data_IF_387391251854
#
_entry.id   IF_387391251854
#
_cell.length_a   1.000
_cell.length_b   1.000
_cell.length_c   1.000
_cell.angle_alpha   90.00
_cell.angle_beta   90.00
_cell.angle_gamma   90.00
#
_symmetry.space_group_name_H-M   'P 1'
#
loop_
_entity.id
_entity.type
_entity.pdbx_description
1 polymer ?
#
# COMPACT_ATOMS: atom_id res chain seq x y z
N UNK A 1 8.64 13.45 23.31
CA UNK A 1 9.24 13.95 22.53
C UNK A 1 9.12 14.27 21.64
N UNK A 2 9.91 15.43 20.98
CA UNK A 2 9.28 16.19 19.76
C UNK A 2 9.69 15.51 18.54
N UNK A 3 9.50 14.50 17.78
CA UNK A 3 9.71 14.34 17.06
C UNK A 3 8.65 13.97 16.03
N UNK A 4 8.00 15.11 15.63
CA UNK A 4 6.92 16.24 14.73
C UNK A 4 7.64 16.66 13.62
N UNK A 5 8.95 15.86 12.91
CA UNK A 5 10.02 16.98 12.37
C UNK A 5 10.02 16.37 11.09
N UNK A 6 9.14 16.67 10.25
CA UNK A 6 8.91 17.16 8.71
C UNK A 6 8.50 15.41 8.11
N UNK A 7 7.05 15.94 7.24
CA UNK A 7 6.89 14.31 6.53
C UNK A 7 6.34 14.70 5.26
N UNK A 8 6.62 13.85 4.53
CA UNK A 8 6.16 14.22 3.08
C UNK A 8 4.62 13.95 2.92
N UNK A 9 3.62 14.51 3.47
CA UNK A 9 2.02 14.52 2.75
C UNK A 9 1.76 14.10 1.17
N UNK A 10 0.83 12.96 1.21
CA UNK A 10 0.65 12.21 0.15
C UNK A 10 0.08 13.28 -1.10
N UNK A 11 -0.34 14.58 -0.55
CA UNK A 11 -0.99 16.17 -1.74
C UNK A 11 0.74 16.30 -2.86
N UNK A 12 1.84 16.35 -1.93
CA UNK A 12 3.26 16.25 -2.38
C UNK A 12 4.04 15.56 -3.63
N UNK A 13 2.58 14.26 -3.41
CA UNK A 13 2.81 13.84 -4.75
C UNK A 13 2.22 13.61 -6.43
N UNK A 14 1.20 14.64 -5.91
CA UNK A 14 0.15 15.20 -7.09
C UNK A 14 1.15 15.92 -8.13
N UNK A 15 2.45 16.44 -8.10
CA UNK A 15 2.70 16.78 -9.26
C UNK A 15 3.62 15.27 -10.16
N UNK A 16 3.86 14.34 -9.52
CA UNK A 16 4.21 13.05 -10.19
C UNK A 16 2.71 12.18 -10.66
N UNK A 17 1.42 12.75 -10.69
CA UNK A 17 0.41 12.27 -10.84
C UNK A 17 0.13 12.13 -12.84
N UNK A 18 0.85 13.37 -13.08
CA UNK A 18 0.85 13.31 -14.80
C UNK A 18 1.95 12.19 -15.03
N UNK A 19 2.59 11.30 -14.33
CA UNK A 19 3.67 10.72 -15.65
C UNK A 19 2.73 9.42 -15.23
N UNK A 20 1.39 9.05 -16.56
CA UNK A 20 0.92 8.18 -16.04
C UNK A 20 0.95 6.85 -16.89
N UNK A 21 2.25 6.82 -17.30
CA UNK A 21 2.78 5.37 -17.61
C UNK A 21 3.80 4.75 -16.89
N UNK A 22 4.01 5.85 -15.22
CA UNK A 22 4.95 4.86 -14.82
C UNK A 22 5.03 3.15 -14.10
N UNK A 23 5.33 2.73 -14.26
CA UNK A 23 5.52 1.10 -13.77
C UNK A 23 6.64 0.68 -12.63
N UNK A 24 7.45 1.71 -12.70
CA UNK A 24 7.89 1.78 -11.22
C UNK A 24 7.85 3.14 -10.25
N UNK A 25 7.73 2.90 -9.15
CA UNK A 25 8.11 3.91 -8.41
C UNK A 25 8.76 3.24 -7.19
N UNK A 26 10.04 3.95 -6.72
CA UNK A 26 10.19 3.63 -5.67
C UNK A 26 11.00 5.33 -4.73
N UNK A 27 9.91 5.67 -3.95
CA UNK A 27 10.50 6.78 -3.19
C UNK A 27 11.49 6.52 -1.50
N UNK A 28 12.62 6.74 -2.32
CA UNK A 28 13.52 6.98 -1.42
C UNK A 28 13.49 8.00 -0.44
N UNK A 29 13.32 7.88 0.81
CA UNK A 29 13.58 9.21 1.55
C UNK A 29 14.05 9.19 2.98
N UNK A 30 13.93 10.25 4.04
CA UNK A 30 14.82 10.55 5.32
C UNK A 30 14.05 10.83 5.74
N UNK A 31 12.83 10.90 5.70
CA UNK A 31 11.72 11.70 6.07
C UNK A 31 10.40 11.01 5.93
N UNK A 32 9.77 10.63 7.62
CA UNK A 32 8.56 10.07 6.67
C UNK A 32 7.79 10.22 5.70
N UNK A 33 7.14 9.59 5.41
CA UNK A 33 5.73 9.79 4.00
C UNK A 33 4.22 9.32 4.56
N UNK A 34 3.57 10.42 4.57
CA UNK A 34 2.49 10.36 5.07
C UNK A 34 1.08 9.70 3.58
N UNK A 35 1.09 8.30 4.29
CA UNK A 35 -0.03 7.86 3.12
C UNK A 35 -0.95 7.70 3.70
N UNK A 36 -2.28 7.71 3.31
CA UNK A 36 -3.66 6.58 3.61
C UNK A 36 -4.22 6.61 2.76
N UNK A 37 -4.74 5.65 2.98
CA UNK A 37 -5.93 4.87 1.88
C UNK A 37 -6.15 5.50 0.58
N UNK A 38 -6.76 6.99 0.70
CA UNK A 38 -7.51 8.01 0.02
C UNK A 38 -6.11 8.23 -0.85
N UNK A 39 -5.18 8.70 -0.10
CA UNK A 39 -3.54 8.71 -1.23
C UNK A 39 -3.21 8.03 -2.13
N UNK A 40 -3.43 6.24 -1.79
CA UNK A 40 -3.44 5.01 -2.20
C UNK A 40 -4.56 5.15 -3.65
N UNK A 41 -5.85 5.51 -3.00
CA UNK A 41 -7.07 5.67 -4.22
C UNK A 41 -6.01 6.76 -5.48
N UNK A 42 -5.70 7.84 -5.14
CA UNK A 42 -5.10 8.36 -6.06
C UNK A 42 -3.93 8.51 -6.83
N UNK A 43 -2.67 7.99 -6.44
CA UNK A 43 -1.95 7.37 -7.08
C UNK A 43 -1.83 6.18 -7.88
N UNK A 44 -3.59 5.17 -7.39
CA UNK A 44 -3.95 3.85 -8.15
C UNK A 44 -4.67 5.12 -9.41
N UNK A 45 -5.42 5.46 -9.12
CA UNK A 45 -5.74 6.55 -10.49
C UNK A 45 -4.78 7.42 -11.26
N UNK A 46 -3.47 8.00 -10.74
CA UNK A 46 -2.46 8.39 -11.50
C UNK A 46 -1.86 7.21 -12.23
N UNK A 47 -1.11 6.55 -12.16
CA UNK A 47 -0.16 5.23 -12.50
C UNK A 47 -0.96 4.12 -12.93
N UNK A 48 -1.70 3.68 -14.20
CA UNK A 48 -2.37 2.73 -13.64
C UNK A 48 -1.56 1.62 -14.72
N UNK A 49 -0.43 2.01 -14.90
CA UNK A 49 0.64 0.53 -14.91
C UNK A 49 1.78 0.31 -14.24
N UNK A 50 1.24 0.54 -12.86
CA UNK A 50 2.18 0.21 -12.23
C UNK A 50 2.61 -1.27 -11.85
N UNK A 51 4.08 -1.74 -12.29
CA UNK A 51 3.96 -2.93 -11.55
C UNK A 51 4.98 -3.14 -10.33
N UNK A 52 5.41 -2.04 -9.96
CA UNK A 52 6.55 -1.82 -8.93
C UNK A 52 6.05 -0.28 -8.18
N UNK A 53 5.80 -0.67 -6.56
CA UNK A 53 5.93 0.46 -6.07
C UNK A 53 6.68 -0.10 -4.30
N UNK A 54 7.81 0.66 -4.07
CA UNK A 54 8.38 0.76 -3.30
C UNK A 54 8.32 2.20 -2.46
N UNK A 55 7.95 2.24 -1.05
CA UNK A 55 8.02 3.07 -0.23
C UNK A 55 8.40 2.73 1.22
N UNK A 56 9.64 2.56 1.27
CA UNK A 56 10.28 1.80 2.57
C UNK A 56 9.79 2.73 3.77
N UNK A 57 9.49 1.58 4.99
CA UNK A 57 9.79 2.24 6.03
C UNK A 57 10.68 3.35 7.05
N UNK A 58 10.61 4.46 7.37
CA UNK A 58 11.77 4.90 7.98
C UNK A 58 11.72 4.33 9.47
N UNK A 59 12.41 3.75 10.18
CA UNK A 59 12.48 3.17 11.69
C UNK A 59 12.30 4.31 12.06
N UNK A 60 12.51 5.96 11.99
CA UNK A 60 12.27 6.85 13.02
C UNK A 60 11.33 7.43 13.15
N UNK A 61 10.26 6.96 11.99
CA UNK A 61 8.57 7.18 11.75
C UNK A 61 7.49 6.36 11.86
N UNK A 62 7.83 5.78 13.02
CA UNK A 62 6.94 4.59 13.33
C UNK A 62 5.51 5.54 12.97
N UNK A 63 4.71 6.54 13.43
CA UNK A 63 3.46 7.14 14.00
C UNK A 63 3.24 7.77 12.15
N UNK A 64 3.97 7.81 11.36
CA UNK A 64 3.27 8.39 9.73
C UNK A 64 2.17 7.11 9.04
N UNK A 65 1.89 5.95 9.33
CA UNK A 65 1.23 5.34 9.20
C UNK A 65 -0.21 5.16 9.22
N UNK A 66 -0.99 5.24 7.75
CA UNK A 66 -2.91 5.77 8.07
C UNK A 66 -2.98 5.10 6.64
N UNK A 67 -2.16 4.45 6.31
CA UNK A 67 -2.72 3.37 5.29
C UNK A 67 -3.27 1.37 5.88
N UNK A 68 -4.20 1.39 5.88
CA UNK A 68 -5.05 0.26 6.61
C UNK A 68 -4.80 -1.04 5.49
N UNK A 69 -5.44 -1.91 5.95
CA UNK A 69 -5.73 -3.30 5.05
C UNK A 69 -6.67 -2.83 3.99
N UNK A 70 -7.59 -1.99 4.31
CA UNK A 70 -8.35 -1.41 3.09
C UNK A 70 -7.67 -0.60 1.96
N UNK A 71 -6.71 -0.06 2.08
CA UNK A 71 -5.26 0.56 1.22
C UNK A 71 -4.92 -0.47 0.72
N UNK A 72 -4.16 -1.24 1.04
CA UNK A 72 -4.02 -2.76 0.60
C UNK A 72 -5.17 -3.50 -0.51
N UNK A 73 -6.00 -3.77 0.09
CA UNK A 73 -7.39 -4.35 -1.03
C UNK A 73 -7.23 -3.07 -2.04
N UNK A 74 -7.21 -1.86 -1.80
CA UNK A 74 -7.30 -0.86 -3.02
C UNK A 74 -5.85 -1.16 -4.31
N UNK A 75 -4.74 -1.46 -3.88
CA UNK A 75 -3.94 -2.06 -4.54
C UNK A 75 -4.28 -3.23 -5.60
N UNK A 76 -5.33 -3.95 -4.61
CA UNK A 76 -5.55 -5.22 -5.51
C UNK A 76 -6.52 -4.98 -6.80
N UNK A 77 -7.18 -3.99 -6.51
CA UNK A 77 -8.65 -3.13 -7.04
C UNK A 77 -7.83 -2.64 -8.16
N UNK A 78 -6.96 -2.17 -8.12
CA UNK A 78 -7.01 -0.71 -9.11
C UNK A 78 -5.50 -1.14 -10.00
N UNK A 79 -4.51 -1.92 -9.74
CA UNK A 79 -2.93 -2.34 -10.13
C UNK A 79 -3.42 -4.12 -10.50
N UNK A 80 -3.90 -4.33 -11.71
CA UNK A 80 -3.56 -6.08 -11.96
C UNK A 80 -2.59 -6.38 -12.01
N UNK A 81 -1.74 -5.06 -12.92
CA UNK A 81 0.17 -5.75 -12.74
C UNK A 81 1.21 -5.74 -11.72
N UNK A 82 0.63 -5.36 -10.53
CA UNK A 82 1.45 -4.56 -9.15
C UNK A 82 1.90 -6.33 -8.79
N UNK A 83 3.49 -6.38 -9.08
CA UNK A 83 4.46 -7.45 -9.05
C UNK A 83 5.02 -7.44 -7.36
N UNK A 84 5.68 -6.11 -7.05
CA UNK A 84 6.37 -6.08 -5.67
C UNK A 84 5.39 -4.66 -5.27
N UNK A 85 4.88 -4.92 -3.75
CA UNK A 85 4.76 -3.95 -2.92
C UNK A 85 5.73 -4.32 -1.78
N UNK A 86 6.10 -2.92 -1.78
CA UNK A 86 6.92 -2.52 -0.29
C UNK A 86 6.64 -1.56 0.26
N UNK A 87 5.12 -1.37 1.14
CA UNK A 87 4.98 -0.54 2.03
C UNK A 87 4.32 -1.02 3.32
N UNK A 88 4.63 -0.27 4.23
CA UNK A 88 3.95 -0.12 5.45
C UNK A 88 2.74 -0.29 5.88
N UNK A 89 1.68 -0.52 6.54
CA UNK A 89 0.52 -0.34 6.18
C UNK A 89 -0.06 -0.75 8.23
N UNK A 90 -1.12 -0.52 8.53
CA UNK A 90 -1.67 -1.22 10.00
C UNK A 90 -2.17 -2.32 9.71
N UNK A 91 -2.54 -3.55 10.16
CA UNK A 91 -2.92 -4.57 9.96
C UNK A 91 -3.47 -4.74 10.83
N UNK A 92 -4.30 -4.43 11.92
CA UNK A 92 -4.77 -4.57 13.81
C UNK A 92 -6.08 -4.30 13.75
N UNK A 93 -6.52 -3.85 12.39
CA UNK A 93 -8.08 -4.59 12.22
C UNK A 93 -8.12 -4.75 10.97
N UNK A 94 -8.91 -6.27 10.61
CA UNK A 94 -8.75 -6.98 9.45
C UNK A 94 -10.20 -6.54 8.80
N UNK A 95 -10.90 -5.91 7.94
CA UNK A 95 -11.86 -5.21 7.18
C UNK A 95 -12.77 -6.53 6.94
N UNK A 96 -14.11 -6.02 7.11
CA UNK A 96 -15.20 -7.19 6.81
C UNK A 96 -15.38 -6.99 5.35
N UNK A 97 -14.55 -7.03 4.15
CA UNK A 97 -14.77 -6.90 3.21
C UNK A 97 -15.46 -7.83 2.69
N UNK A 98 -17.05 -7.97 2.24
CA UNK A 98 -17.66 -8.85 2.00
C UNK A 98 -17.07 -9.09 0.22
N UNK A 99 -16.06 -10.29 0.20
CA UNK A 99 -15.99 -10.76 -0.67
C UNK A 99 -17.08 -11.28 -1.54
N UNK A 100 -17.85 -10.80 -1.88
CA UNK A 100 -19.26 -11.59 -2.75
C UNK A 100 -18.52 -12.15 -3.79
N UNK A 101 -18.82 -13.43 -3.90
CA UNK A 101 -18.16 -14.20 -4.89
C UNK A 101 -18.37 -13.81 -6.32
N UNK A 102 -19.17 -13.05 -6.81
CA UNK A 102 -19.17 -11.89 -7.65
C UNK A 102 -17.98 -11.27 -8.38
N UNK A 103 -17.46 -10.67 -7.16
CA UNK A 103 -16.39 -9.68 -7.82
C UNK A 103 -14.81 -10.40 -6.54
N UNK A 104 -14.55 -11.12 -7.59
CA UNK A 104 -13.28 -12.13 -6.67
C UNK A 104 -12.06 -10.48 -7.28
N UNK A 105 -11.96 -9.46 -6.24
CA UNK A 105 -10.57 -8.96 -7.04
C UNK A 105 -9.52 -10.03 -6.52
N UNK A 106 -8.95 -10.69 -7.26
CA UNK A 106 -8.22 -11.44 -7.19
C UNK A 106 -6.88 -10.72 -7.95
N UNK A 107 -5.94 -9.77 -7.58
CA UNK A 107 -4.83 -9.59 -8.15
C UNK A 107 -3.67 -10.70 -8.57
N UNK A 108 -3.70 -11.03 -9.95
CA UNK A 108 -2.64 -12.50 -9.44
C UNK A 108 -1.05 -12.58 -10.20
N UNK A 109 -0.63 -10.81 -10.37
CA UNK A 109 0.77 -10.43 -10.09
C UNK A 109 1.78 -10.66 -8.96
N UNK A 110 1.23 -10.31 -7.87
CA UNK A 110 2.06 -9.83 -7.08
C UNK A 110 2.47 -10.76 -6.35
N UNK A 111 3.77 -11.09 -6.61
CA UNK A 111 4.76 -11.90 -6.04
C UNK A 111 5.43 -11.58 -5.08
N UNK A 112 5.79 -10.42 -4.80
CA UNK A 112 6.77 -9.91 -3.43
C UNK A 112 5.93 -9.04 -2.80
N UNK A 113 5.75 -9.29 -1.40
CA UNK A 113 5.01 -8.38 -0.43
C UNK A 113 6.03 -8.09 0.46
N UNK A 114 6.66 -7.15 0.85
CA UNK A 114 7.01 -6.38 2.18
C UNK A 114 6.70 -5.21 2.82
N UNK A 115 6.04 -6.01 4.35
CA UNK A 115 5.35 -5.34 5.34
C UNK A 115 6.24 -5.03 5.63
N UNK A 116 7.48 -4.95 5.50
CA UNK A 116 8.26 -3.83 6.90
C UNK A 116 7.74 -3.68 7.97
N UNK A 117 7.68 -2.90 8.96
CA UNK A 117 7.32 -2.55 10.64
C UNK A 117 5.73 -2.31 10.37
N UNK A 118 5.15 -2.59 9.61
CA UNK A 118 3.48 -3.03 9.89
C UNK A 118 3.13 -3.73 11.17
N UNK A 119 2.25 -3.31 12.10
CA UNK A 119 1.84 -3.66 12.96
C UNK A 119 0.97 -4.46 12.64
N UNK A 120 0.89 -6.09 13.24
CA UNK A 120 -0.33 -6.84 12.85
C UNK A 120 -0.26 -7.88 13.69
N UNK A 121 -1.51 -7.30 14.76
CA UNK A 121 -2.18 -8.41 15.88
C UNK A 121 -2.57 -9.39 15.54
N UNK A 122 -3.35 -9.38 14.52
CA UNK A 122 -3.94 -10.95 14.02
C UNK A 122 -3.75 -11.85 12.87
N UNK A 123 -2.28 -12.20 12.65
CA UNK A 123 -1.35 -13.16 11.85
C UNK A 123 -1.93 -13.33 11.11
N UNK A 124 -3.06 -14.75 11.73
CA UNK A 124 -3.73 -15.68 10.65
C UNK A 124 -4.78 -15.09 10.30
N UNK A 125 -5.54 -14.19 10.39
CA UNK A 125 -6.65 -13.29 9.73
C UNK A 125 -6.14 -12.62 8.87
N UNK A 126 -4.93 -11.64 8.78
CA UNK A 126 -4.00 -11.06 8.33
C UNK A 126 -3.84 -11.36 7.00
N UNK A 127 -3.21 -13.24 7.12
CA UNK A 127 -2.05 -13.65 6.04
C UNK A 127 -3.33 -14.25 5.13
N UNK A 128 -4.84 -14.88 5.84
CA UNK A 128 -5.70 -14.79 5.19
C UNK A 128 -6.81 -13.85 4.08
N UNK A 129 -6.34 -12.76 5.02
CA UNK A 129 -7.07 -11.80 4.12
C UNK A 129 -6.34 -11.47 2.70
N UNK A 130 -4.85 -11.42 2.81
CA UNK A 130 -3.90 -11.23 2.00
C UNK A 130 -4.15 -12.06 1.17
N UNK A 131 -4.22 -13.49 1.23
CA UNK A 131 -4.15 -14.30 0.58
C UNK A 131 -5.76 -14.64 -0.46
N UNK A 132 -6.29 -13.79 -0.13
CA UNK A 132 -8.05 -13.80 -0.64
C UNK A 132 -7.60 -12.84 -2.25
N UNK A 133 -6.93 -11.72 -2.02
CA UNK A 133 -6.92 -10.55 -2.90
C UNK A 133 -5.97 -10.93 -3.68
N UNK A 134 -4.22 -11.38 -3.24
CA UNK A 134 -3.63 -11.85 -3.58
C UNK A 134 -3.31 -13.32 -3.80
N UNK A 135 -4.18 -13.91 -4.51
CA UNK A 135 -3.74 -15.44 -4.47
C UNK A 135 -2.30 -16.30 -5.30
N UNK A 136 -2.15 -15.38 -5.91
CA UNK A 136 -0.10 -15.98 -6.01
C UNK A 136 0.81 -15.79 -4.79
N UNK A 137 0.36 -14.75 -3.99
CA UNK A 137 1.89 -14.24 -2.84
C UNK A 137 1.43 -15.41 -2.11
#
# INVERSE_FOLDING_TARGET
DELDIYSVGGESLRPLFCFRNLVTVSLEHTIGVELDDAVVGNMARAWPLLESLSIPPDPAYRLSLRVTLEGVYAFATHYPHLRLLKIAFDATVVPKIKIDGRQRVCQHSLDQLHVAYSPIDKPRPVAKFLSTIFPHL
#
